data_IF_189295548049
#
_entry.id   IF_189295548049
#
_cell.length_a   1.000
_cell.length_b   1.000
_cell.length_c   1.000
_cell.angle_alpha   90.00
_cell.angle_beta   90.00
_cell.angle_gamma   90.00
#
_symmetry.space_group_name_H-M   'P 1'
#
loop_
_entity.id
_entity.type
_entity.pdbx_description
1 polymer ?
#
# COMPACT_ATOMS: atom_id res chain seq x y z
N UNK A 1 38.51 -22.28 40.01
CA UNK A 1 40.57 -22.94 38.86
C UNK A 1 40.54 -23.44 38.08
N UNK A 2 40.97 -22.63 37.00
CA UNK A 2 41.68 -22.06 35.97
C UNK A 2 41.91 -23.22 34.93
N UNK A 3 41.91 -22.75 33.70
CA UNK A 3 42.09 -21.26 33.48
C UNK A 3 41.84 -21.41 31.88
N UNK A 4 41.66 -19.72 31.30
CA UNK A 4 42.17 -19.69 29.61
C UNK A 4 42.96 -19.92 28.61
N UNK A 5 42.64 -19.98 27.07
CA UNK A 5 43.11 -18.42 26.14
C UNK A 5 41.99 -17.89 24.98
N UNK A 6 42.80 -16.42 25.06
CA UNK A 6 42.12 -15.85 24.21
C UNK A 6 43.00 -15.63 23.23
N UNK A 7 42.49 -15.06 22.08
CA UNK A 7 43.21 -14.37 20.80
C UNK A 7 42.21 -13.18 20.48
N UNK A 8 41.91 -11.89 20.24
CA UNK A 8 43.30 -11.48 19.97
C UNK A 8 43.00 -10.57 18.91
N UNK A 9 42.87 -9.02 19.46
CA UNK A 9 42.77 -7.86 18.40
C UNK A 9 43.73 -7.42 17.65
N UNK A 10 43.18 -7.34 16.43
CA UNK A 10 44.27 -6.53 14.96
C UNK A 10 43.08 -6.16 14.18
N UNK A 11 42.48 -5.24 13.47
CA UNK A 11 43.31 -4.56 12.64
C UNK A 11 42.16 -3.32 12.74
N UNK A 12 42.29 -2.18 13.60
CA UNK A 12 42.03 -0.73 13.28
C UNK A 12 42.85 -0.45 12.03
N UNK A 13 42.88 0.39 10.72
CA UNK A 13 43.05 1.68 10.06
C UNK A 13 43.68 1.28 8.96
N UNK A 14 43.46 1.06 8.02
CA UNK A 14 44.25 1.98 7.10
C UNK A 14 43.12 2.60 5.73
N UNK A 15 42.77 3.39 5.97
CA UNK A 15 43.30 5.02 5.01
C UNK A 15 42.73 4.25 3.23
N UNK A 16 42.14 4.83 2.53
CA UNK A 16 41.90 5.99 2.09
C UNK A 16 43.52 6.19 1.12
N UNK A 17 42.83 7.15 -0.01
CA UNK A 17 43.83 7.17 -0.79
C UNK A 17 44.62 6.13 -2.31
N UNK A 18 43.48 6.29 -3.76
CA UNK A 18 44.91 6.38 -4.55
C UNK A 18 43.53 7.40 -5.83
N UNK A 19 43.35 8.36 -5.99
CA UNK A 19 43.47 9.39 -7.25
C UNK A 19 44.53 9.55 -7.40
N UNK A 20 45.22 9.72 -8.11
CA UNK A 20 45.80 10.38 -9.33
C UNK A 20 46.93 9.47 -10.74
N UNK A 21 46.51 9.65 -11.79
CA UNK A 21 47.28 9.31 -12.81
C UNK A 21 47.51 10.36 -13.59
N UNK A 22 47.97 11.17 -13.89
CA UNK A 22 48.85 11.70 -14.98
C UNK A 22 48.78 11.79 -16.44
N UNK A 23 47.89 12.71 -17.31
CA UNK A 23 48.43 13.81 -17.72
C UNK A 23 50.39 13.70 -18.18
N UNK A 24 50.40 13.50 -19.86
CA UNK A 24 51.45 13.47 -20.72
C UNK A 24 50.19 13.36 -21.95
N UNK A 25 50.32 14.54 -23.39
CA UNK A 25 51.60 15.29 -23.61
C UNK A 25 51.14 16.23 -24.65
N UNK A 26 51.84 16.69 -24.27
CA UNK A 26 52.41 18.62 -25.80
C UNK A 26 52.16 18.03 -26.93
N UNK A 27 51.86 18.45 -27.77
CA UNK A 27 52.35 19.15 -29.21
C UNK A 27 51.50 20.09 -29.57
N UNK A 28 52.13 20.92 -30.08
CA UNK A 28 51.80 22.34 -30.80
C UNK A 28 51.54 22.51 -31.83
N UNK A 29 50.48 23.33 -32.05
CA UNK A 29 49.97 23.56 -33.37
C UNK A 29 49.65 25.46 -33.69
N UNK A 30 50.87 26.18 -33.79
CA UNK A 30 50.71 27.36 -34.05
C UNK A 30 49.87 27.41 -35.59
N UNK A 31 48.96 28.30 -35.51
CA UNK A 31 48.43 28.64 -36.73
C UNK A 31 47.23 30.11 -36.59
N UNK A 32 47.93 31.27 -37.61
CA UNK A 32 47.69 32.47 -37.55
C UNK A 32 46.19 32.79 -37.14
N UNK A 33 45.97 33.74 -36.35
CA UNK A 33 44.92 34.44 -36.20
C UNK A 33 44.64 35.38 -37.56
N UNK A 34 43.82 35.18 -38.47
CA UNK A 34 43.35 35.97 -39.59
C UNK A 34 42.23 36.66 -38.65
N UNK A 35 42.18 37.86 -38.53
CA UNK A 35 40.99 38.35 -38.35
C UNK A 35 39.81 38.61 -39.53
N UNK A 36 39.06 38.33 -40.16
CA UNK A 36 38.01 38.72 -41.24
C UNK A 36 37.00 39.23 -40.59
N UNK A 37 37.23 40.35 -41.15
CA UNK A 37 35.61 41.56 -40.44
C UNK A 37 35.24 41.06 -42.04
N UNK A 38 33.76 40.71 -42.30
CA UNK A 38 32.44 40.95 -43.12
C UNK A 38 31.42 40.26 -42.69
N UNK A 39 30.38 40.05 -43.14
CA UNK A 39 29.64 41.42 -43.20
C UNK A 39 27.85 40.87 -42.59
N UNK A 40 27.30 42.29 -42.12
CA UNK A 40 25.66 41.58 -41.83
C UNK A 40 25.08 41.05 -43.04
N UNK A 41 24.90 39.58 -42.51
CA UNK A 41 23.46 38.83 -43.36
C UNK A 41 23.21 37.45 -42.44
N UNK A 42 22.75 37.42 -41.48
CA UNK A 42 21.81 36.06 -41.41
C UNK A 42 20.50 36.77 -40.04
N UNK A 43 19.75 37.39 -41.02
CA UNK A 43 18.49 37.10 -40.05
C UNK A 43 17.67 36.08 -40.94
N UNK A 44 18.02 34.85 -40.71
CA UNK A 44 17.13 33.67 -40.75
C UNK A 44 17.76 32.84 -40.27
N UNK A 45 16.71 31.66 -39.48
CA UNK A 45 16.71 30.20 -38.68
C UNK A 45 17.76 30.90 -37.94
N UNK A 46 16.55 31.45 -36.40
CA UNK A 46 16.47 30.87 -35.26
C UNK A 46 15.42 30.11 -34.82
N UNK A 47 14.78 29.38 -35.62
CA UNK A 47 13.41 28.38 -35.32
C UNK A 47 13.50 28.25 -33.81
N UNK A 48 12.58 29.37 -32.99
CA UNK A 48 11.56 28.57 -32.25
C UNK A 48 11.37 27.48 -30.98
N UNK A 49 12.29 27.42 -30.54
CA UNK A 49 12.41 26.57 -29.46
C UNK A 49 11.49 27.08 -28.54
N UNK A 50 10.27 26.96 -28.91
CA UNK A 50 8.42 26.51 -27.83
C UNK A 50 8.66 25.65 -27.28
N UNK A 51 8.85 26.15 -25.82
CA UNK A 51 8.92 25.13 -24.18
C UNK A 51 7.38 24.19 -24.29
N UNK A 52 8.23 22.94 -24.43
CA UNK A 52 7.31 21.58 -24.45
C UNK A 52 7.06 21.50 -22.86
N UNK A 53 5.82 22.45 -23.03
CA UNK A 53 5.24 22.33 -20.94
C UNK A 53 4.67 21.41 -21.04
N UNK A 54 5.03 20.43 -20.80
CA UNK A 54 4.40 19.03 -20.32
C UNK A 54 3.54 19.34 -19.91
N UNK A 55 2.40 19.28 -19.53
CA UNK A 55 1.11 19.39 -18.55
C UNK A 55 1.28 18.42 -17.09
N UNK A 56 1.92 18.09 -16.34
CA UNK A 56 1.67 17.52 -15.09
C UNK A 56 0.45 17.36 -14.98
N UNK A 57 -0.45 16.12 -15.74
CA UNK A 57 -1.38 15.34 -15.34
C UNK A 57 -1.11 15.14 -13.83
N UNK A 58 -1.91 15.79 -13.03
CA UNK A 58 -1.69 15.73 -11.75
C UNK A 58 -3.01 14.86 -11.30
N UNK A 59 -3.43 14.01 -12.29
CA UNK A 59 -4.32 13.10 -12.33
C UNK A 59 -4.82 11.58 -10.91
N UNK A 60 -3.88 11.85 -10.23
CA UNK A 60 -3.89 10.44 -8.58
C UNK A 60 -4.68 11.38 -7.51
N UNK A 61 -5.45 12.54 -7.85
CA UNK A 61 -5.90 12.66 -6.75
C UNK A 61 -7.11 12.75 -6.52
N UNK A 62 -8.42 12.51 -7.20
CA UNK A 62 -9.39 12.29 -7.09
C UNK A 62 -10.82 10.95 -6.65
N UNK A 63 -9.81 10.07 -7.46
CA UNK A 63 -10.10 8.56 -6.63
C UNK A 63 -9.81 8.57 -5.06
N UNK A 64 -9.25 8.54 -4.63
CA UNK A 64 -8.30 8.36 -3.56
C UNK A 64 -9.71 9.26 -2.53
N UNK A 65 -9.80 10.52 -2.54
CA UNK A 65 -10.52 11.21 -1.79
C UNK A 65 -12.42 10.95 -2.08
N UNK A 66 -12.98 10.21 -2.75
CA UNK A 66 -13.93 9.68 -2.76
C UNK A 66 -14.37 8.68 -1.69
N UNK A 67 -13.38 7.76 -1.61
CA UNK A 67 -13.03 6.40 -0.72
C UNK A 67 -12.74 6.94 0.93
N UNK A 68 -12.32 7.79 0.96
CA UNK A 68 -11.65 8.44 2.11
C UNK A 68 -12.43 8.81 3.25
N UNK A 69 -12.37 8.46 4.29
CA UNK A 69 -13.09 8.65 5.34
C UNK A 69 -13.10 7.20 6.40
N UNK A 70 -13.84 7.31 7.59
CA UNK A 70 -14.08 6.20 8.31
C UNK A 70 -15.74 5.95 8.45
N UNK A 71 -15.76 4.24 8.09
CA UNK A 71 -17.05 3.46 7.96
C UNK A 71 -17.42 2.79 8.93
N UNK A 72 -18.84 2.87 9.46
CA UNK A 72 -18.96 1.35 10.42
C UNK A 72 -19.76 0.29 9.28
N UNK A 73 -19.47 -0.89 9.86
CA UNK A 73 -19.99 -2.06 9.12
C UNK A 73 -21.73 -1.86 8.99
N UNK A 74 -22.01 -2.40 8.63
CA UNK A 74 -24.24 -2.28 8.29
C UNK A 74 -24.24 -3.32 8.18
N UNK A 75 -24.04 -4.41 7.50
CA UNK A 75 -24.25 -5.85 7.61
C UNK A 75 -22.86 -6.53 6.72
N UNK A 76 -23.03 -7.81 6.50
CA UNK A 76 -22.42 -8.33 5.34
C UNK A 76 -23.51 -9.97 5.18
N UNK A 77 -23.51 -9.78 3.22
CA UNK A 77 -24.11 -10.81 2.60
C UNK A 77 -23.19 -11.76 2.10
N UNK A 78 -23.25 -12.76 2.29
CA UNK A 78 -22.74 -14.29 1.63
C UNK A 78 -23.53 -14.81 0.12
N UNK A 79 -23.25 -14.66 -1.10
CA UNK A 79 -23.64 -15.14 -1.99
C UNK A 79 -22.92 -17.02 -2.41
N UNK A 80 -23.50 -17.84 -2.11
CA UNK A 80 -22.81 -19.29 -2.21
C UNK A 80 -23.13 -19.50 -4.05
N UNK A 81 -22.01 -19.58 -4.11
CA UNK A 81 -21.92 -19.33 -6.04
C UNK A 81 -22.55 -20.73 -6.74
N UNK A 82 -22.76 -22.15 -6.13
CA UNK A 82 -23.11 -23.37 -6.46
C UNK A 82 -24.73 -23.40 -6.57
N UNK A 83 -25.21 -22.47 -5.46
CA UNK A 83 -26.52 -22.86 -5.34
C UNK A 83 -27.09 -21.11 -5.24
N UNK A 84 -26.81 -19.93 -5.52
CA UNK A 84 -27.03 -18.79 -5.54
C UNK A 84 -27.60 -18.48 -4.41
N UNK A 85 -27.66 -19.15 -3.33
CA UNK A 85 -28.53 -19.34 -2.00
C UNK A 85 -27.73 -17.81 -1.27
N UNK A 86 -28.15 -16.67 -0.40
CA UNK A 86 -27.39 -15.75 0.17
C UNK A 86 -27.60 -15.83 1.64
N UNK A 87 -26.45 -15.45 2.43
CA UNK A 87 -26.66 -15.50 3.80
C UNK A 87 -26.45 -14.04 4.13
N UNK A 88 -27.24 -13.91 5.00
CA UNK A 88 -26.94 -12.48 5.77
C UNK A 88 -26.48 -12.72 7.04
N UNK A 89 -25.22 -11.90 7.51
CA UNK A 89 -24.64 -11.35 8.69
C UNK A 89 -25.30 -10.56 9.13
N UNK A 90 -25.74 -10.47 10.57
CA UNK A 90 -26.10 -9.17 11.15
C UNK A 90 -25.74 -9.08 12.83
N UNK A 91 -24.94 -10.08 12.97
CA UNK A 91 -24.28 -10.10 14.27
C UNK A 91 -22.84 -9.73 14.22
N UNK A 92 -22.57 -9.03 13.03
CA UNK A 92 -21.05 -8.45 12.55
C UNK A 92 -20.85 -7.30 13.09
N UNK A 93 -19.65 -6.50 13.92
CA UNK A 93 -19.84 -5.12 13.84
C UNK A 93 -18.03 -4.86 13.75
N UNK A 94 -17.64 -3.14 13.34
CA UNK A 94 -16.41 -2.90 13.50
C UNK A 94 -16.52 -1.67 12.47
N UNK A 95 -15.05 -1.70 11.86
CA UNK A 95 -15.21 -0.11 11.09
C UNK A 95 -13.78 -0.89 10.63
N UNK A 96 -13.74 0.18 8.63
CA UNK A 96 -13.13 0.56 7.65
C UNK A 96 -12.98 1.64 7.59
N UNK A 97 -11.55 2.38 7.64
CA UNK A 97 -10.82 3.32 7.50
C UNK A 97 -10.19 3.86 6.16
N UNK A 98 -10.52 4.53 5.41
CA UNK A 98 -9.25 4.87 4.65
C UNK A 98 -9.06 6.62 4.80
N UNK A 99 -7.43 6.38 4.73
CA UNK A 99 -6.95 7.66 4.89
C UNK A 99 -6.10 8.31 4.08
N UNK A 100 -5.69 9.71 4.07
CA UNK A 100 -5.53 10.59 3.10
C UNK A 100 -4.10 9.98 2.76
N UNK A 101 -3.01 9.68 3.97
CA UNK A 101 -2.07 9.35 3.31
C UNK A 101 -1.64 7.93 2.84
N UNK A 102 -2.82 7.66 1.72
CA UNK A 102 -2.87 6.16 1.38
C UNK A 102 -2.76 4.57 1.88
N UNK A 103 -3.31 4.75 3.56
CA UNK A 103 -3.72 3.92 4.06
C UNK A 103 -4.88 3.50 4.33
N UNK A 104 -4.94 2.36 5.08
CA UNK A 104 -6.04 1.66 5.23
C UNK A 104 -6.24 0.86 6.71
N UNK A 105 -7.20 0.72 7.68
CA UNK A 105 -7.71 -0.40 8.38
C UNK A 105 -8.85 -0.82 8.75
N UNK A 106 -8.81 -1.86 8.86
CA UNK A 106 -9.99 -2.72 8.60
C UNK A 106 -9.62 -3.73 10.40
N UNK A 107 -11.17 -3.24 11.05
CA UNK A 107 -11.53 -4.20 12.08
C UNK A 107 -12.88 -4.40 12.34
N UNK A 108 -13.26 -6.31 11.98
CA UNK A 108 -14.55 -6.60 12.07
C UNK A 108 -14.72 -7.31 13.29
N UNK A 109 -15.01 -7.16 14.38
CA UNK A 109 -15.76 -8.57 14.94
C UNK A 109 -17.11 -9.42 14.60
N UNK A 110 -17.09 -10.54 15.03
CA UNK A 110 -18.49 -11.19 14.67
C UNK A 110 -18.90 -11.99 16.19
N UNK A 111 -20.19 -12.24 15.58
CA UNK A 111 -20.90 -13.27 16.94
C UNK A 111 -20.69 -12.98 18.35
N UNK A 112 -21.74 -13.91 19.00
CA UNK A 112 -21.23 -13.38 20.44
C UNK A 112 -19.58 -14.23 20.80
N UNK A 113 -18.98 -13.06 21.86
CA UNK A 113 -17.62 -12.64 22.14
C UNK A 113 -17.62 -13.13 23.47
N UNK A 114 -16.73 -14.16 24.06
CA UNK A 114 -16.30 -14.04 25.48
C UNK A 114 -15.80 -12.91 26.09
N UNK A 115 -16.42 -12.55 27.41
CA UNK A 115 -15.91 -11.26 27.90
C UNK A 115 -15.01 -12.20 28.95
N UNK A 116 -14.14 -12.24 29.13
CA UNK A 116 -12.93 -12.66 29.96
C UNK A 116 -13.23 -11.84 31.50
N UNK A 117 -13.31 -12.19 32.91
CA UNK A 117 -13.13 -10.94 34.03
C UNK A 117 -11.83 -10.35 33.79
N UNK A 118 -10.62 -10.40 33.22
CA UNK A 118 -9.53 -9.57 33.25
C UNK A 118 -8.70 -10.58 32.28
N UNK A 119 -7.38 -9.66 32.08
CA UNK A 119 -6.54 -10.45 31.00
C UNK A 119 -5.77 -11.47 31.19
N UNK A 120 -5.42 -11.02 32.35
CA UNK A 120 -4.34 -11.70 33.41
C UNK A 120 -5.46 -13.33 33.76
N UNK A 121 -6.67 -13.19 33.93
CA UNK A 121 -7.79 -14.31 34.09
C UNK A 121 -8.22 -14.98 32.78
N UNK A 122 -7.98 -14.62 31.50
CA UNK A 122 -8.12 -15.15 30.11
C UNK A 122 -7.39 -16.78 29.77
N UNK A 123 -8.77 -17.36 29.75
CA UNK A 123 -8.18 -18.93 29.23
C UNK A 123 -7.82 -19.01 27.86
N UNK A 124 -7.24 -20.16 27.58
CA UNK A 124 -6.52 -20.16 25.98
C UNK A 124 -7.31 -20.40 25.72
N UNK A 125 -8.87 -21.07 25.68
CA UNK A 125 -9.98 -21.03 24.99
C UNK A 125 -10.47 -19.72 24.50
N UNK A 126 -10.89 -18.78 25.70
CA UNK A 126 -11.23 -17.36 25.34
C UNK A 126 -10.21 -16.89 24.62
N UNK A 127 -9.17 -17.07 24.70
CA UNK A 127 -7.86 -16.31 23.23
C UNK A 127 -8.80 -16.90 22.00
N UNK A 128 -8.63 -18.24 21.97
CA UNK A 128 -8.70 -18.98 20.81
C UNK A 128 -10.12 -18.22 20.12
N UNK A 129 -11.21 -18.15 20.81
CA UNK A 129 -12.42 -17.68 20.52
C UNK A 129 -12.43 -15.72 20.28
N UNK A 130 -11.90 -15.21 21.03
CA UNK A 130 -12.02 -14.00 20.63
C UNK A 130 -10.75 -14.08 19.29
N UNK A 131 -10.06 -14.53 18.96
CA UNK A 131 -9.57 -14.93 17.36
C UNK A 131 -10.04 -15.18 16.38
N UNK A 132 -10.80 -16.18 16.59
CA UNK A 132 -11.64 -16.33 15.64
C UNK A 132 -13.08 -15.73 15.21
N UNK A 133 -12.97 -14.85 15.96
CA UNK A 133 -14.18 -14.00 15.73
C UNK A 133 -13.62 -12.80 15.39
N UNK A 134 -12.41 -12.46 14.77
CA UNK A 134 -11.88 -11.07 14.75
C UNK A 134 -11.66 -11.53 12.98
N UNK A 135 -11.37 -10.21 12.36
CA UNK A 135 -10.61 -9.98 11.19
C UNK A 135 -10.04 -8.66 11.12
N UNK A 136 -8.97 -8.11 11.28
CA UNK A 136 -8.06 -7.57 11.70
C UNK A 136 -6.80 -7.05 10.64
N UNK A 137 -6.45 -6.13 9.73
CA UNK A 137 -5.44 -5.81 8.67
C UNK A 137 -5.55 -4.29 8.48
N UNK A 138 -4.12 -3.61 8.53
CA UNK A 138 -4.17 -2.54 7.39
C UNK A 138 -3.39 -2.85 6.51
N UNK A 139 -3.16 -1.33 5.75
CA UNK A 139 -2.45 -1.67 4.46
C UNK A 139 -1.70 -0.46 3.71
N UNK A 140 -1.14 -0.26 3.15
CA UNK A 140 -2.01 0.61 2.04
C UNK A 140 -2.92 0.31 1.19
N UNK A 141 -3.82 1.61 0.30
CA UNK A 141 -4.49 0.72 -0.80
C UNK A 141 -4.25 2.04 -1.72
N UNK A 142 -5.01 1.23 -2.97
CA UNK A 142 -5.07 2.02 -4.48
C UNK A 142 -6.81 1.65 -4.46
N UNK A 143 -7.34 2.87 -5.42
CA UNK A 143 -8.51 2.92 -5.63
C UNK A 143 -8.34 3.87 -7.36
N UNK A 144 -9.48 2.64 -8.22
CA UNK A 144 -9.42 3.30 -9.61
C UNK A 144 -10.59 4.24 -9.87
N UNK A 145 -11.79 4.34 -8.93
CA UNK A 145 -13.14 4.92 -8.76
C UNK A 145 -13.95 3.64 -8.70
N UNK A 146 -13.53 2.05 -9.33
CA UNK A 146 -14.60 1.28 -9.41
C UNK A 146 -13.94 0.46 -8.30
N UNK A 147 -12.50 0.07 -8.04
CA UNK A 147 -11.94 -1.01 -7.39
C UNK A 147 -10.96 -0.53 -6.50
N UNK A 148 -11.50 -1.57 -5.37
CA UNK A 148 -9.96 -0.90 -4.36
C UNK A 148 -9.29 -2.19 -4.05
N UNK A 149 -7.71 -1.84 -4.27
CA UNK A 149 -6.89 -2.84 -3.73
C UNK A 149 -6.31 -2.71 -2.05
N UNK A 150 -6.72 -3.60 -1.14
CA UNK A 150 -5.65 -3.56 -0.16
C UNK A 150 -4.93 -4.08 -0.57
N UNK A 151 -3.51 -3.56 -0.10
CA UNK A 151 -2.00 -4.32 -0.30
C UNK A 151 -1.64 -4.30 1.25
N UNK A 152 -1.78 -5.35 1.87
CA UNK A 152 -1.73 -5.65 3.38
C UNK A 152 -0.55 -6.16 3.78
N UNK A 153 0.21 -4.75 4.80
CA UNK A 153 1.38 -5.17 5.22
C UNK A 153 1.29 -6.03 6.94
N UNK A 154 0.26 -5.39 7.52
CA UNK A 154 0.10 -6.37 9.14
C UNK A 154 -1.50 -6.44 8.87
N UNK A 155 -1.48 -7.91 9.46
CA UNK A 155 -2.95 -8.76 9.73
C UNK A 155 -2.68 -9.57 10.87
N UNK A 156 -3.94 -9.65 11.31
CA UNK A 156 -4.19 -10.64 12.61
C UNK A 156 -4.32 -12.26 11.68
N UNK A 157 -4.00 -12.78 10.99
CA UNK A 157 -3.68 -14.14 10.32
C UNK A 157 -2.75 -13.62 9.37
N UNK A 158 -1.38 -14.32 8.96
CA UNK A 158 -0.19 -13.98 8.83
C UNK A 158 -0.47 -14.59 7.33
N UNK A 159 -1.32 -15.47 7.11
CA UNK A 159 -1.75 -15.74 5.79
C UNK A 159 -2.21 -14.54 4.78
N UNK A 160 -2.45 -13.89 5.38
CA UNK A 160 -2.73 -12.20 5.00
C UNK A 160 -1.95 -11.63 4.27
N UNK A 161 -0.44 -11.47 5.13
CA UNK A 161 0.07 -10.40 5.38
C UNK A 161 0.88 -10.74 3.56
N UNK A 162 1.16 -9.62 3.41
CA UNK A 162 2.22 -9.22 1.88
C UNK A 162 1.27 -9.95 0.83
N UNK A 163 -0.35 -9.97 0.69
CA UNK A 163 -1.15 -10.35 0.02
C UNK A 163 -2.14 -8.65 -0.40
N UNK A 164 -2.08 -8.75 -1.66
CA UNK A 164 -3.48 -8.05 -2.16
C UNK A 164 -4.85 -8.33 -2.18
N UNK A 165 -6.01 -7.42 -1.86
CA UNK A 165 -7.53 -7.84 -1.14
C UNK A 165 -7.96 -6.46 -2.23
N UNK A 166 -8.16 -7.34 -3.55
CA UNK A 166 -9.14 -6.75 -4.07
C UNK A 166 -10.54 -6.50 -3.60
N UNK A 167 -11.39 -5.90 -4.33
CA UNK A 167 -12.81 -5.88 -4.21
C UNK A 167 -13.54 -4.49 -4.78
N UNK A 168 -14.92 -4.72 -5.84
CA UNK A 168 -15.32 -3.79 -6.27
C UNK A 168 -16.21 -3.13 -5.22
N UNK A 169 -16.42 -1.33 -6.01
CA UNK A 169 -16.67 -0.84 -5.25
C UNK A 169 -18.10 -0.14 -5.69
N UNK A 170 -19.04 -0.07 -4.70
CA UNK A 170 -20.55 0.30 -5.24
C UNK A 170 -20.67 1.48 -4.20
N UNK A 171 -21.01 2.88 -4.61
CA UNK A 171 -21.34 3.67 -3.69
C UNK A 171 -22.57 4.28 -3.30
N UNK A 172 -23.95 5.07 -2.55
CA UNK A 172 -24.71 5.01 -2.46
C UNK A 172 -24.84 6.24 -1.42
N UNK A 173 -24.61 7.38 -2.05
CA UNK A 173 -24.04 8.50 -0.91
C UNK A 173 -23.33 8.21 0.11
N UNK A 174 -24.00 8.15 1.51
CA UNK A 174 -22.97 7.55 2.54
C UNK A 174 -22.67 6.42 2.68
N UNK A 175 -23.30 5.37 1.78
CA UNK A 175 -22.99 4.18 2.01
C UNK A 175 -21.91 3.60 1.09
N UNK A 176 -21.03 2.71 1.25
CA UNK A 176 -20.14 1.90 0.21
C UNK A 176 -20.74 0.64 0.49
N UNK A 177 -20.52 -0.61 -0.55
CA UNK A 177 -20.79 -1.21 -0.86
C UNK A 177 -19.26 -2.28 -1.17
N UNK A 178 -18.59 -2.99 -0.76
CA UNK A 178 -17.49 -3.79 -1.01
C UNK A 178 -17.76 -5.04 -0.87
N UNK A 179 -16.99 -5.40 -2.53
CA UNK A 179 -18.03 -7.07 -3.28
C UNK A 179 -16.68 -7.36 -3.22
N UNK A 180 -16.14 -8.53 -2.64
CA UNK A 180 -14.88 -9.89 -3.00
C UNK A 180 -15.14 -10.30 -4.22
N UNK A 181 -14.11 -10.83 -4.64
CA UNK A 181 -13.90 -11.59 -5.62
C UNK A 181 -14.38 -13.30 -5.31
N UNK A 182 -14.23 -14.24 -6.16
CA UNK A 182 -15.03 -15.09 -5.63
C UNK A 182 -14.48 -15.92 -4.27
N UNK A 183 -14.27 -16.33 -3.48
CA UNK A 183 -13.23 -17.06 -2.74
C UNK A 183 -13.77 -18.29 -1.89
N UNK A 184 -13.06 -19.44 -1.21
CA UNK A 184 -13.67 -20.57 -0.25
C UNK A 184 -14.13 -19.92 1.04
N UNK A 185 -14.99 -20.09 1.51
CA UNK A 185 -15.60 -19.74 3.09
C UNK A 185 -14.53 -20.73 3.80
N UNK A 186 -14.47 -19.91 5.24
CA UNK A 186 -13.58 -20.20 6.30
C UNK A 186 -14.66 -21.77 7.25
N UNK A 187 -16.11 -20.96 6.89
CA UNK A 187 -16.81 -22.03 7.25
C UNK A 187 -16.88 -23.56 6.89
N UNK A 188 -16.96 -23.86 5.55
CA UNK A 188 -16.94 -25.08 4.89
C UNK A 188 -16.43 -25.40 3.61
N UNK A 189 -15.63 -24.39 3.48
CA UNK A 189 -14.82 -24.16 2.01
C UNK A 189 -15.53 -24.25 0.74
N UNK A 190 -16.96 -23.59 0.67
CA UNK A 190 -17.82 -23.51 -0.48
C UNK A 190 -17.30 -21.89 -1.25
N UNK A 191 -17.26 -22.17 -1.83
CA UNK A 191 -17.08 -20.62 -2.97
C UNK A 191 -18.40 -19.84 -2.68
N UNK A 192 -17.56 -19.14 -2.77
CA UNK A 192 -18.80 -17.66 -2.54
C UNK A 192 -18.02 -15.98 -2.62
N UNK A 193 -19.45 -15.19 -2.97
CA UNK A 193 -18.70 -13.67 -2.82
C UNK A 193 -19.61 -12.93 -1.64
N UNK A 194 -18.99 -12.00 -1.03
CA UNK A 194 -19.30 -11.73 0.05
C UNK A 194 -19.48 -10.14 -0.42
N UNK A 195 -20.37 -9.73 -0.04
CA UNK A 195 -20.39 -8.29 -0.01
C UNK A 195 -20.64 -7.41 0.89
N UNK A 196 -19.69 -6.71 1.61
CA UNK A 196 -19.32 -5.44 2.88
C UNK A 196 -20.29 -4.47 2.37
N UNK A 197 -21.54 -3.98 3.65
CA UNK A 197 -22.20 -3.05 3.32
C UNK A 197 -21.69 -2.24 4.33
N UNK A 198 -20.96 -1.12 3.93
CA UNK A 198 -20.76 0.24 4.84
C UNK A 198 -21.19 1.61 4.86
N UNK A 199 -21.61 2.41 6.02
CA UNK A 199 -21.62 3.65 6.15
C UNK A 199 -20.86 5.03 7.12
N UNK A 200 -20.35 5.64 6.05
CA UNK A 200 -19.87 6.84 6.49
C UNK A 200 -20.33 7.42 8.04
N UNK A 201 -19.13 7.58 8.49
CA UNK A 201 -19.25 8.03 10.17
C UNK A 201 -19.33 9.97 9.81
N UNK A 202 -19.98 10.69 10.73
CA UNK A 202 -20.12 11.50 10.16
C UNK A 202 -19.90 12.90 11.29
#
# INVERSE_FOLDING_TARGET
MTPITSSGSRFHQLRAELCRGRCGMLAGIRRRRKFITYSEDIMSKVRLALSFVFPLSFGTSTAFAQLEGTYRLISTTARILETGQEEKYTDETGYITYGRDGRMFVLLVRGKRPKPESLEKMTDQQRADLFRTVTAYSGRYTFDGKTVEHHIDISWNEVFTGTTLRREVKRDGDRVMLTTPPSPRSKDGKMSVRTLTFEKIK
#
